data_IF_508598837190
#
_entry.id   IF_508598837190
#
_cell.length_a   1.000
_cell.length_b   1.000
_cell.length_c   1.000
_cell.angle_alpha   90.00
_cell.angle_beta   90.00
_cell.angle_gamma   90.00
#
_symmetry.space_group_name_H-M   'P 1'
#
loop_
_entity.id
_entity.type
_entity.pdbx_description
1 polymer ?
#
# COMPACT_ATOMS: atom_id res chain seq x y z
N UNK A 1 4.95 -24.82 -0.29
CA UNK A 1 5.38 -23.55 0.76
C UNK A 1 4.30 -22.76 1.07
N UNK A 2 3.48 -22.91 1.63
CA UNK A 2 2.34 -22.15 1.68
C UNK A 2 3.43 -20.48 2.80
N UNK A 3 3.10 -19.52 1.81
CA UNK A 3 3.06 -17.98 2.55
C UNK A 3 2.25 -17.60 3.24
N UNK A 4 2.00 -17.54 4.37
CA UNK A 4 0.75 -17.24 5.58
C UNK A 4 0.53 -15.82 5.08
N UNK A 5 -0.61 -15.56 4.47
CA UNK A 5 -0.68 -14.17 4.48
C UNK A 5 -1.90 -13.93 5.72
N UNK A 6 -1.95 -12.14 6.16
CA UNK A 6 -2.53 -11.83 6.67
C UNK A 6 -3.44 -11.18 5.93
N UNK A 7 -4.89 -11.05 6.92
CA UNK A 7 -5.89 -10.91 6.01
C UNK A 7 -5.76 -9.30 6.27
N UNK A 8 -6.39 -8.52 5.15
CA UNK A 8 -6.57 -6.78 5.26
C UNK A 8 -7.89 -6.59 4.97
N UNK A 9 -8.21 -5.61 6.09
CA UNK A 9 -10.20 -5.40 5.29
C UNK A 9 -9.61 -4.10 6.24
N UNK A 10 -10.53 -2.80 5.50
CA UNK A 10 -10.55 -1.45 5.98
C UNK A 10 -11.54 -0.68 5.08
N UNK A 11 -12.60 0.28 5.61
CA UNK A 11 -12.96 1.62 5.20
C UNK A 11 -12.56 1.86 4.27
N UNK A 12 -12.97 3.16 3.69
CA UNK A 12 -12.66 3.82 2.77
C UNK A 12 -11.82 5.14 3.47
N UNK A 13 -10.91 6.30 3.17
CA UNK A 13 -10.39 6.64 4.63
C UNK A 13 -9.29 6.21 5.79
N UNK A 14 -9.15 5.02 5.63
CA UNK A 14 -8.06 4.42 6.41
C UNK A 14 -6.47 4.61 5.45
N UNK A 15 -5.43 4.82 6.44
CA UNK A 15 -4.30 5.34 6.09
C UNK A 15 -3.68 3.86 6.01
N UNK A 16 -3.21 3.26 5.24
CA UNK A 16 -2.74 1.76 5.05
C UNK A 16 -1.06 1.80 5.64
N UNK A 17 -0.42 3.30 5.16
CA UNK A 17 1.07 3.53 5.43
C UNK A 17 1.05 4.53 5.06
N UNK A 18 2.46 4.99 5.90
CA UNK A 18 2.90 6.52 5.34
C UNK A 18 4.35 6.74 5.59
N UNK A 19 4.95 7.48 4.91
CA UNK A 19 6.28 7.99 4.50
C UNK A 19 7.31 7.84 6.31
N UNK A 20 8.19 6.89 5.76
CA UNK A 20 9.11 6.29 7.22
C UNK A 20 8.70 5.24 7.62
N UNK A 21 7.12 4.66 7.49
CA UNK A 21 6.96 3.39 7.97
C UNK A 21 7.80 1.94 7.30
N UNK A 22 8.10 1.32 8.27
CA UNK A 22 8.48 0.06 7.80
C UNK A 22 7.53 -0.92 7.08
N UNK A 23 7.88 -1.45 6.16
CA UNK A 23 7.05 -2.46 4.84
C UNK A 23 6.72 -3.69 5.67
N UNK A 24 5.55 -4.04 6.25
CA UNK A 24 5.18 -5.57 6.94
C UNK A 24 5.09 -6.51 5.59
N UNK A 25 4.86 -5.73 4.22
CA UNK A 25 4.89 -7.22 3.24
C UNK A 25 3.88 -6.59 1.79
N UNK A 26 4.07 -7.71 0.88
CA UNK A 26 3.12 -7.15 0.03
C UNK A 26 1.91 -6.96 -0.40
N UNK A 27 1.00 -6.04 -0.54
CA UNK A 27 -0.79 -5.79 -0.72
C UNK A 27 -0.88 -6.65 -1.94
N UNK A 28 -1.48 -7.32 -1.88
CA UNK A 28 -3.11 -7.70 -2.41
C UNK A 28 -4.35 -7.18 -2.20
N UNK A 29 -5.04 -6.47 -3.74
CA UNK A 29 -6.48 -6.35 -2.93
C UNK A 29 -7.13 -7.32 -3.93
N UNK A 30 -8.60 -7.77 -3.69
CA UNK A 30 -9.46 -9.02 -3.82
C UNK A 30 -10.64 -7.47 -4.37
N UNK A 31 -10.55 -6.42 -3.31
CA UNK A 31 -11.73 -5.52 -4.01
C UNK A 31 -11.28 -4.50 -2.99
N UNK A 32 -11.66 -2.97 -3.81
CA UNK A 32 -11.82 -1.24 -3.92
C UNK A 32 -10.72 -1.00 -4.30
N UNK A 33 -9.57 -0.20 -3.63
CA UNK A 33 -8.70 0.89 -3.79
C UNK A 33 -7.81 1.30 -3.07
N UNK A 34 -6.54 1.40 -3.44
CA UNK A 34 -5.39 2.13 -2.72
C UNK A 34 -5.14 3.48 -3.38
N UNK A 35 -5.62 4.65 -3.28
CA UNK A 35 -4.42 6.24 -3.49
C UNK A 35 -3.36 6.37 -2.77
N UNK A 36 -1.93 6.27 -3.93
CA UNK A 36 -0.68 6.25 -3.29
C UNK A 36 -0.16 7.70 -3.68
N UNK A 37 0.09 8.60 -2.51
CA UNK A 37 0.70 9.71 -2.69
C UNK A 37 1.40 10.06 -2.46
N UNK A 38 2.42 10.97 -2.71
CA UNK A 38 3.20 11.31 -2.55
C UNK A 38 3.28 13.15 -2.26
N UNK A 39 4.05 13.49 -0.91
CA UNK A 39 4.25 15.05 -0.37
C UNK A 39 5.54 15.70 -0.75
N UNK A 40 5.14 16.41 -1.75
CA UNK A 40 6.61 17.69 -1.96
C UNK A 40 6.63 18.05 -0.66
N UNK A 41 7.98 18.76 -0.96
CA UNK A 41 8.53 19.65 0.22
C UNK A 41 7.79 20.55 0.72
N UNK A 42 7.01 21.24 -0.16
CA UNK A 42 6.07 22.66 -0.67
C UNK A 42 4.78 21.98 0.08
N UNK A 43 4.45 20.95 0.38
CA UNK A 43 2.83 20.89 1.07
C UNK A 43 2.26 20.47 -0.04
N UNK A 44 2.47 20.02 -1.16
CA UNK A 44 1.71 19.66 -2.60
C UNK A 44 1.70 18.33 -2.75
N UNK A 45 0.32 17.46 -2.56
CA UNK A 45 0.26 15.99 -3.03
C UNK A 45 0.25 15.94 -4.02
N UNK A 46 0.64 14.48 -4.90
CA UNK A 46 0.89 14.50 -5.94
C UNK A 46 0.00 12.87 -5.94
N UNK A 47 -0.89 12.25 -6.44
CA UNK A 47 -1.54 10.97 -6.58
C UNK A 47 -0.06 10.86 -8.02
N UNK A 48 0.54 9.71 -6.99
CA UNK A 48 1.46 8.89 -8.11
C UNK A 48 0.83 7.74 -8.96
N UNK A 49 -0.53 7.16 -8.17
CA UNK A 49 -1.43 6.06 -8.68
C UNK A 49 -2.44 5.33 -8.20
N UNK A 50 -3.00 4.68 -8.65
CA UNK A 50 -3.97 3.70 -7.70
C UNK A 50 -3.73 2.41 -7.74
N UNK A 51 -3.93 1.70 -6.82
CA UNK A 51 -3.93 0.42 -6.79
C UNK A 51 -5.44 -0.13 -6.84
N UNK A 52 -5.63 -1.09 -7.52
CA UNK A 52 -6.74 -1.90 -7.60
C UNK A 52 -6.55 -3.92 -7.69
N UNK A 53 -7.88 -4.39 -7.73
CA UNK A 53 -7.60 -5.66 -7.19
C UNK A 53 -6.95 -6.64 -8.71
N UNK A 54 -5.42 -6.71 -8.48
CA UNK A 54 -4.86 -7.57 -9.67
C UNK A 54 -3.62 -6.64 -9.94
N UNK A 55 -3.70 -5.88 -9.34
CA UNK A 55 -2.69 -4.20 -9.51
C UNK A 55 -1.53 -4.96 -8.32
N UNK A 56 -0.30 -4.32 -8.56
CA UNK A 56 1.29 -4.91 -8.25
C UNK A 56 1.31 -3.11 -7.23
N UNK A 57 1.12 -3.39 -5.68
CA UNK A 57 1.45 -1.75 -5.34
C UNK A 57 3.00 -1.62 -5.17
N UNK A 58 3.41 -0.85 -6.35
CA UNK A 58 4.73 -0.80 -6.57
C UNK A 58 5.58 -0.12 -5.14
N UNK A 59 4.99 0.71 -4.00
CA UNK A 59 5.44 0.64 -2.86
C UNK A 59 5.98 -0.35 -2.06
N UNK A 60 5.23 -1.24 -1.64
CA UNK A 60 5.35 -2.47 -1.28
C UNK A 60 6.35 -3.61 -2.00
N UNK A 61 6.05 -3.27 -3.47
CA UNK A 61 7.11 -3.95 -4.07
C UNK A 61 8.58 -3.51 -3.56
N UNK A 62 8.73 -2.16 -3.80
CA UNK A 62 10.01 -1.73 -3.76
C UNK A 62 11.10 -2.14 -2.17
N UNK A 63 9.51 -2.14 -1.38
CA UNK A 63 10.24 -2.59 0.33
C UNK A 63 11.06 -3.88 -0.05
N UNK A 64 10.00 -4.64 -0.72
CA UNK A 64 10.40 -6.32 -0.66
C UNK A 64 11.82 -6.37 -1.38
N UNK A 65 12.40 -5.49 -2.32
CA UNK A 65 13.55 -5.50 -2.88
C UNK A 65 14.67 -5.20 -2.51
N UNK A 66 14.38 -3.55 -2.00
CA UNK A 66 15.49 -3.29 -1.58
C UNK A 66 15.68 -2.31 -0.02
N UNK A 67 14.32 -3.76 0.43
CA UNK A 67 15.15 -3.15 2.22
C UNK A 67 14.07 -2.04 2.58
N UNK A 68 13.48 -0.81 1.80
CA UNK A 68 13.18 0.48 1.96
C UNK A 68 12.13 0.84 2.98
N UNK A 69 12.31 1.45 3.77
CA UNK A 69 10.87 2.34 3.73
C UNK A 69 9.81 2.99 2.62
N UNK A 70 8.67 2.75 3.60
CA UNK A 70 7.94 3.83 2.31
C UNK A 70 7.85 5.50 1.98
N UNK A 71 7.81 5.45 0.55
CA UNK A 71 8.28 6.47 0.53
C UNK A 71 6.93 7.61 -0.19
N UNK A 72 5.69 6.85 0.19
CA UNK A 72 4.52 7.75 0.18
C UNK A 72 3.44 7.25 0.92
N UNK A 73 2.33 7.55 0.88
CA UNK A 73 1.26 7.46 1.56
C UNK A 73 0.43 6.41 1.01
N UNK A 74 -0.11 5.45 1.48
CA UNK A 74 -1.68 4.84 0.81
C UNK A 74 -2.67 5.04 1.55
N UNK A 75 -3.42 5.61 0.86
CA UNK A 75 -4.84 5.59 1.77
C UNK A 75 -6.37 4.57 0.89
N UNK A 76 -6.86 3.87 1.31
CA UNK A 76 -8.12 3.41 0.94
C UNK A 76 -8.62 4.37 1.05
N UNK A 77 -9.17 4.73 -1.01
CA UNK A 77 -10.04 5.47 -1.57
C UNK A 77 -11.46 4.67 -1.48
N UNK A 78 -11.79 3.67 -1.34
CA UNK A 78 -12.73 2.61 -1.10
C UNK A 78 -12.47 1.39 0.14
N UNK A 79 -13.46 1.21 0.48
CA UNK A 79 -13.58 0.13 1.35
C UNK A 79 -12.57 -0.70 0.74
N UNK A 80 -11.79 -1.69 1.28
CA UNK A 80 -10.43 -2.67 0.77
C UNK A 80 -10.93 -3.93 1.37
N UNK A 81 -10.58 -4.80 0.86
CA UNK A 81 -10.07 -6.28 1.05
C UNK A 81 -9.48 -7.06 0.25
N UNK A 82 -8.43 -7.31 0.99
CA UNK A 82 -7.18 -8.11 0.66
C UNK A 82 -6.22 -8.71 1.48
N UNK A 83 -4.26 -8.95 1.09
CA UNK A 83 -4.37 -9.80 2.13
C UNK A 83 -2.85 -9.45 1.86
N UNK A 84 -1.72 -8.87 2.76
CA UNK A 84 -0.40 -8.50 3.42
C UNK A 84 0.70 -10.15 2.94
N UNK A 85 0.83 -9.69 2.31
CA UNK A 85 1.28 -11.13 1.85
C UNK A 85 3.13 -10.91 2.85
N UNK A 86 4.13 -11.26 3.52
CA UNK A 86 5.23 -10.87 4.60
C UNK A 86 5.86 -11.64 3.55
N UNK A 87 7.02 -10.94 3.43
CA UNK A 87 8.79 -11.33 2.85
C UNK A 87 9.19 -12.59 3.32
#
# INVERSE_FOLDING_TARGET
MTHKSHPLSCPAGTVLFRPGQECPGFVRLQSGSIRVTLSAANGREVVLYRVAPGDVCLQTFACLTDGRSYSAEGVAEQDIVGEIMPH
#
